data_IF_482423894793
#
_entry.id   IF_482423894793
#
_cell.length_a   1.000
_cell.length_b   1.000
_cell.length_c   1.000
_cell.angle_alpha   90.00
_cell.angle_beta   90.00
_cell.angle_gamma   90.00
#
_symmetry.space_group_name_H-M   'P 1'
#
loop_
_entity.id
_entity.type
_entity.pdbx_description
1 polymer ?
#
# COMPACT_ATOMS: atom_id res chain seq x y z
N UNK A 1 3.70 -13.29 -1.73
CA UNK A 1 2.42 -12.45 -0.95
C UNK A 1 2.17 -11.25 -2.36
N UNK A 2 1.02 -10.86 -2.53
CA UNK A 2 0.43 -10.26 -3.19
C UNK A 2 -0.07 -8.49 -2.14
N UNK A 3 0.76 -7.06 -3.01
CA UNK A 3 -0.20 -6.26 -2.53
C UNK A 3 -0.86 -5.39 -3.25
N UNK A 4 -1.77 -4.51 -2.64
CA UNK A 4 -2.45 -3.50 -3.35
C UNK A 4 -2.67 -2.31 -2.93
N UNK A 5 -2.47 -0.88 -3.99
CA UNK A 5 -2.60 0.29 -3.68
C UNK A 5 -3.97 0.73 -3.82
N UNK A 6 -4.95 1.97 -3.24
CA UNK A 6 -5.58 1.84 -3.15
C UNK A 6 -5.71 3.79 -2.90
N UNK A 7 -6.30 4.42 -4.05
CA UNK A 7 -5.99 6.06 -4.08
C UNK A 7 -7.28 6.26 -2.79
N UNK A 8 -7.09 7.33 -1.93
CA UNK A 8 -7.89 7.86 -1.19
C UNK A 8 -7.57 9.70 -1.27
N UNK A 9 -8.45 10.45 -0.76
CA UNK A 9 -8.62 12.32 -0.52
C UNK A 9 -8.53 11.84 0.90
N UNK A 10 -7.02 12.97 0.80
CA UNK A 10 -6.74 13.31 2.20
C UNK A 10 -7.47 14.25 2.83
N UNK A 11 -7.45 14.96 4.14
CA UNK A 11 -8.17 16.05 4.30
C UNK A 11 -7.91 17.46 4.15
N UNK A 12 -6.85 17.40 3.27
CA UNK A 12 -6.89 19.11 2.46
C UNK A 12 -7.12 18.75 0.99
N UNK A 13 -7.71 17.07 0.58
CA UNK A 13 -8.58 17.82 -0.77
C UNK A 13 -7.69 16.75 -1.59
N UNK A 14 -6.07 16.77 -1.50
CA UNK A 14 -5.38 15.90 -2.13
C UNK A 14 -5.04 14.62 -2.12
N UNK A 15 -4.66 13.57 -3.43
CA UNK A 15 -5.22 12.24 -3.51
C UNK A 15 -3.82 11.95 -2.80
N UNK A 16 -4.27 10.73 -2.38
CA UNK A 16 -2.79 10.15 -1.96
C UNK A 16 -2.52 8.28 -2.36
N UNK A 17 -1.79 7.22 -2.25
CA UNK A 17 -2.11 6.02 -2.10
C UNK A 17 -1.86 5.77 -0.91
N UNK A 18 -2.40 4.88 -0.72
CA UNK A 18 -2.28 3.96 0.35
C UNK A 18 -1.85 2.15 -0.02
N UNK A 19 -1.15 1.70 0.23
CA UNK A 19 -0.85 0.00 0.25
C UNK A 19 -1.89 -0.83 1.30
N UNK A 20 -2.15 -2.08 0.86
CA UNK A 20 -3.33 -2.80 1.13
C UNK A 20 -2.98 -4.33 1.41
N UNK A 21 -3.09 -5.19 2.71
CA UNK A 21 -2.70 -5.93 2.14
C UNK A 21 -4.28 -6.95 1.82
N UNK A 22 -3.93 -8.15 1.71
CA UNK A 22 -5.27 -8.74 1.06
C UNK A 22 -6.49 -8.91 1.80
N UNK A 23 -5.82 -9.18 3.19
CA UNK A 23 -6.80 -8.88 4.03
C UNK A 23 -8.12 -7.79 4.51
N UNK A 24 -7.43 -6.91 3.23
CA UNK A 24 -8.07 -5.62 3.68
C UNK A 24 -7.33 -4.55 4.51
N UNK A 25 -6.10 -5.29 5.73
CA UNK A 25 -5.03 -3.88 6.60
C UNK A 25 -5.04 -2.92 5.36
N UNK A 26 -4.68 -1.87 6.13
CA UNK A 26 -3.68 -0.94 5.76
C UNK A 26 -2.37 -0.74 6.36
N UNK A 27 -1.33 -0.60 5.20
CA UNK A 27 -0.15 -0.65 5.60
C UNK A 27 0.11 0.76 5.99
N UNK A 28 0.94 1.35 7.01
CA UNK A 28 1.49 2.69 7.32
C UNK A 28 2.71 3.12 6.72
N UNK A 29 2.95 3.79 6.50
CA UNK A 29 3.92 4.50 5.53
C UNK A 29 5.35 4.63 5.97
N UNK A 30 5.60 4.40 7.04
CA UNK A 30 6.57 4.75 8.05
C UNK A 30 8.31 4.08 7.89
N UNK A 31 8.83 4.66 7.88
CA UNK A 31 10.02 3.73 7.84
C UNK A 31 10.54 2.55 9.12
N UNK A 32 9.89 2.70 9.92
CA UNK A 32 10.04 1.95 11.52
C UNK A 32 9.09 0.91 11.04
N UNK A 33 8.41 0.59 10.07
CA UNK A 33 7.53 0.22 10.15
C UNK A 33 7.82 -0.88 9.06
N UNK A 34 7.79 -2.17 10.06
CA UNK A 34 8.36 -3.47 9.40
C UNK A 34 7.31 -4.14 7.46
N UNK A 35 6.55 -3.44 8.10
CA UNK A 35 5.26 -4.33 6.68
C UNK A 35 5.69 -3.05 5.77
N UNK A 36 5.71 -1.96 6.08
CA UNK A 36 5.86 -1.09 4.53
C UNK A 36 7.21 -1.55 4.48
N UNK A 37 8.94 -1.83 5.29
CA UNK A 37 9.66 -2.28 4.89
C UNK A 37 9.30 -3.49 3.58
N UNK A 38 8.78 -4.72 4.32
CA UNK A 38 8.30 -5.64 3.52
C UNK A 38 8.12 -4.85 2.71
N UNK A 39 7.16 -3.96 2.10
CA UNK A 39 6.37 -4.02 0.73
C UNK A 39 7.25 -3.19 -0.08
N UNK A 40 8.24 -2.51 0.28
CA UNK A 40 9.36 -1.83 -0.17
C UNK A 40 10.39 -3.07 -0.90
N UNK A 41 10.67 -4.08 0.22
CA UNK A 41 12.05 -4.73 -0.56
C UNK A 41 11.23 -5.76 -1.49
N UNK A 42 9.71 -5.67 -1.69
CA UNK A 42 9.25 -6.62 -2.87
C UNK A 42 8.90 -5.84 -4.14
N UNK A 43 8.75 -4.82 -3.84
CA UNK A 43 8.83 -3.84 -4.87
C UNK A 43 10.04 -3.82 -5.94
N UNK A 44 11.33 -3.88 -4.70
CA UNK A 44 12.62 -3.96 -5.09
C UNK A 44 13.40 -5.38 -5.80
N UNK A 45 12.44 -5.74 -5.85
CA UNK A 45 12.49 -7.56 -6.40
C UNK A 45 11.74 -7.52 -8.02
N UNK A 46 11.32 -6.48 -8.34
CA UNK A 46 10.52 -6.01 -9.65
C UNK A 46 9.16 -6.52 -9.67
N UNK A 47 8.47 -6.57 -8.72
CA UNK A 47 6.83 -6.65 -8.71
C UNK A 47 6.21 -4.97 -8.59
N UNK A 48 4.94 -5.56 -8.92
CA UNK A 48 3.79 -4.14 -9.28
C UNK A 48 2.85 -4.85 -8.16
N UNK A 49 1.90 -3.77 -7.38
CA UNK A 49 0.99 -4.34 -6.54
C UNK A 49 -0.15 -3.71 -7.47
N UNK A 50 -0.91 -4.64 -7.33
CA UNK A 50 -2.48 -4.43 -7.67
C UNK A 50 -3.33 -3.36 -7.58
N UNK A 51 -4.59 -2.76 -8.20
CA UNK A 51 -5.31 -1.51 -7.83
C UNK A 51 -6.37 -2.58 -6.97
N UNK A 52 -6.52 -1.80 -5.86
CA UNK A 52 -7.29 -2.44 -4.20
C UNK A 52 -8.63 -2.16 -5.02
N UNK A 53 -9.83 -2.98 -5.04
CA UNK A 53 -10.72 -2.60 -5.61
C UNK A 53 -11.49 -3.38 -4.21
N UNK A 54 -13.27 -2.32 -4.25
CA UNK A 54 -13.81 -2.15 -3.06
C UNK A 54 -15.36 -3.19 -3.02
N UNK A 55 -15.21 -4.85 -3.37
CA UNK A 55 -16.82 -5.21 -3.73
C UNK A 55 -17.16 -6.09 -2.83
#
# INVERSE_FOLDING_TARGET
>A
MMYFTKEVIGIDGEPFVVVMLPDGAQITQYDENPLWQAYLAWVAEGNTAEEWTDN
#
